data_IF_052689080298
#
_entry.id   IF_052689080298
#
_cell.length_a   1.000
_cell.length_b   1.000
_cell.length_c   1.000
_cell.angle_alpha   90.00
_cell.angle_beta   90.00
_cell.angle_gamma   90.00
#
_symmetry.space_group_name_H-M   'P 1'
#
loop_
_entity.id
_entity.type
_entity.pdbx_description
1 polymer ?
#
# COMPACT_ATOMS: atom_id res chain seq x y z
N UNK A 1 -19.78 4.99 -8.65
CA UNK A 1 -18.86 4.46 -8.10
C UNK A 1 -17.64 5.21 -7.37
N UNK A 2 -17.12 4.54 -6.26
CA UNK A 2 -15.92 5.35 -5.11
C UNK A 2 -14.90 4.89 -6.05
N UNK A 3 -14.23 5.94 -6.28
CA UNK A 3 -13.29 6.39 -6.71
C UNK A 3 -11.90 7.19 -5.54
N UNK A 4 -10.70 6.44 -5.29
CA UNK A 4 -9.71 7.51 -4.93
C UNK A 4 -8.45 7.92 -5.80
N UNK A 5 -8.09 8.97 -5.86
CA UNK A 5 -7.06 9.25 -6.87
C UNK A 5 -6.02 9.44 -6.35
N UNK A 6 -4.97 9.01 -6.85
CA UNK A 6 -3.72 8.96 -6.09
C UNK A 6 -2.83 9.53 -7.47
N UNK A 7 -1.82 10.29 -7.02
CA UNK A 7 -0.61 10.89 -8.41
C UNK A 7 0.56 11.00 -7.73
N UNK A 8 1.40 10.69 -9.07
CA UNK A 8 2.50 11.02 -9.00
C UNK A 8 3.33 12.54 -9.92
N UNK A 9 4.18 12.66 -10.00
CA UNK A 9 4.43 13.99 -10.97
C UNK A 9 3.96 13.64 -12.46
N UNK A 10 4.02 12.10 -12.78
CA UNK A 10 3.71 12.09 -14.15
C UNK A 10 2.84 10.79 -14.43
N UNK A 11 1.85 10.03 -13.35
CA UNK A 11 1.05 8.91 -12.98
C UNK A 11 -0.04 9.40 -12.88
N UNK A 12 -1.13 8.51 -12.85
CA UNK A 12 -2.39 8.33 -12.13
C UNK A 12 -2.59 7.01 -11.62
N UNK A 13 -3.01 6.63 -10.43
CA UNK A 13 -3.68 5.34 -9.96
C UNK A 13 -4.97 5.74 -9.79
N UNK A 14 -5.37 4.72 -9.85
CA UNK A 14 -7.46 5.25 -8.92
C UNK A 14 -7.52 3.59 -8.63
N UNK A 15 -8.03 3.67 -7.48
CA UNK A 15 -8.77 2.59 -6.50
C UNK A 15 -9.92 3.05 -6.29
N UNK A 16 -10.41 1.61 -6.47
CA UNK A 16 -11.71 1.47 -7.42
C UNK A 16 -12.32 0.19 -7.25
N UNK A 17 -13.69 0.13 -7.31
CA UNK A 17 -14.66 -1.24 -7.16
C UNK A 17 -14.43 -1.92 -8.54
N UNK A 18 -14.22 -0.49 -9.64
CA UNK A 18 -14.36 -0.96 -11.04
C UNK A 18 -13.19 -1.27 -11.60
N UNK A 19 -12.20 -1.36 -10.66
CA UNK A 19 -10.62 -0.85 -11.17
C UNK A 19 -9.78 -2.21 -10.97
N UNK A 20 -8.57 -2.70 -11.53
CA UNK A 20 -7.91 -3.60 -11.30
C UNK A 20 -7.09 -3.40 -9.93
N UNK A 21 -7.16 -4.51 -9.00
CA UNK A 21 -6.59 -4.34 -7.45
C UNK A 21 -5.02 -4.01 -7.54
N UNK A 22 -5.37 -2.54 -6.88
CA UNK A 22 -3.81 -1.53 -6.49
C UNK A 22 -3.22 -2.54 -5.50
N UNK A 23 -1.92 -2.80 -6.05
CA UNK A 23 -0.67 -3.01 -4.97
C UNK A 23 -0.04 -2.24 -4.90
N UNK A 24 0.15 -2.28 -3.17
CA UNK A 24 0.82 -1.16 -3.13
C UNK A 24 1.94 -1.89 -2.23
N UNK A 25 3.49 -1.48 -2.85
CA UNK A 25 4.57 -2.22 -2.36
C UNK A 25 5.22 -1.57 -0.75
N UNK A 26 5.46 -2.71 -0.39
CA UNK A 26 5.26 -2.52 1.40
C UNK A 26 7.27 -2.73 1.55
N UNK A 27 7.86 -2.92 0.66
CA UNK A 27 9.45 -3.03 1.07
C UNK A 27 9.98 -2.23 1.28
N UNK A 28 9.96 -0.46 1.17
CA UNK A 28 10.22 0.44 1.79
C UNK A 28 10.00 0.75 3.20
N UNK A 29 10.30 -0.01 3.84
CA UNK A 29 10.03 0.01 5.47
C UNK A 29 11.35 -0.72 6.39
N UNK A 30 12.07 0.03 7.07
CA UNK A 30 13.19 0.00 7.76
C UNK A 30 12.66 -0.95 9.22
N UNK A 31 11.23 -0.90 9.45
CA UNK A 31 11.20 -1.26 10.73
C UNK A 31 11.13 -2.92 10.27
N UNK A 32 12.13 -3.71 11.20
CA UNK A 32 12.49 -5.20 11.45
C UNK A 32 13.80 -5.63 10.61
N UNK A 33 14.14 -4.45 9.69
CA UNK A 33 15.12 -4.98 8.59
C UNK A 33 16.25 -4.10 8.67
N UNK A 34 17.25 -5.17 10.13
CA UNK A 34 18.06 -4.73 10.38
C UNK A 34 19.22 -3.86 9.41
N UNK A 35 19.34 -4.02 8.10
CA UNK A 35 20.40 -4.21 6.93
C UNK A 35 19.93 -2.71 6.44
N UNK A 36 18.68 -2.59 6.37
CA UNK A 36 18.22 -1.41 5.71
C UNK A 36 18.21 -0.01 6.65
N UNK A 37 17.91 -0.27 8.17
CA UNK A 37 18.31 0.36 8.94
C UNK A 37 19.59 0.98 9.16
N UNK A 38 20.56 0.05 8.66
CA UNK A 38 21.89 0.44 9.33
C UNK A 38 22.38 1.32 8.12
N UNK A 39 22.38 1.26 7.02
CA UNK A 39 22.47 1.55 5.29
C UNK A 39 22.26 3.07 5.87
N UNK A 40 20.51 3.67 5.96
CA UNK A 40 19.87 4.49 6.17
C UNK A 40 20.45 5.34 7.03
N UNK A 41 20.76 4.83 8.19
CA UNK A 41 21.61 5.40 9.40
C UNK A 41 22.97 6.11 8.79
N UNK A 42 23.39 5.03 7.83
CA UNK A 42 24.54 5.85 7.15
C UNK A 42 24.65 6.60 5.99
N UNK A 43 23.38 6.98 5.69
CA UNK A 43 22.77 7.82 4.42
C UNK A 43 23.04 6.90 3.40
N UNK A 44 23.19 5.60 2.84
CA UNK A 44 22.87 4.60 2.04
C UNK A 44 21.80 5.06 2.00
N UNK A 45 21.19 4.66 0.43
CA UNK A 45 19.97 4.57 0.35
C UNK A 45 19.51 3.71 -0.93
N UNK A 46 20.86 2.70 -1.42
CA UNK A 46 21.18 1.98 -2.25
C UNK A 46 19.79 0.85 -2.62
N UNK A 47 19.90 0.22 -1.54
CA UNK A 47 18.89 -0.80 -1.08
C UNK A 47 17.22 -0.38 -1.27
N UNK A 48 16.77 1.08 -1.04
CA UNK A 48 15.52 1.94 -1.20
C UNK A 48 15.56 1.69 -2.65
N UNK A 49 16.35 2.53 -3.31
CA UNK A 49 16.25 2.59 -5.06
C UNK A 49 16.10 1.31 -5.60
N UNK A 50 16.81 -0.25 -5.51
CA UNK A 50 16.90 -1.01 -5.21
C UNK A 50 15.36 -2.11 -4.93
N UNK A 51 14.59 -1.71 -3.92
CA UNK A 51 13.64 -1.77 -3.60
C UNK A 51 12.40 -1.18 -4.53
N UNK A 52 12.53 0.00 -4.73
CA UNK A 52 11.63 0.76 -5.56
C UNK A 52 11.74 0.44 -7.21
N UNK A 53 12.35 0.14 -7.48
CA UNK A 53 12.51 -0.40 -8.89
C UNK A 53 12.04 -1.88 -9.08
N UNK A 54 12.75 -2.85 -8.06
CA UNK A 54 11.93 -4.34 -8.42
C UNK A 54 10.54 -3.95 -7.71
N UNK A 55 9.97 -3.52 -6.75
CA UNK A 55 8.61 -3.78 -6.73
C UNK A 55 7.93 -2.98 -7.63
N UNK A 56 8.08 -2.08 -8.29
CA UNK A 56 7.12 -1.31 -9.76
C UNK A 56 7.47 -2.53 -11.01
N UNK A 57 8.89 -2.92 -10.82
CA UNK A 57 8.76 -3.98 -12.72
C UNK A 57 7.87 -5.53 -11.65
N UNK A 58 7.55 -6.00 -10.36
CA UNK A 58 6.77 -7.14 -10.20
C UNK A 58 5.30 -6.38 -10.15
N UNK A 59 4.97 -5.48 -10.68
CA UNK A 59 3.56 -4.75 -11.27
C UNK A 59 2.70 -4.20 -9.31
N UNK A 60 3.86 -3.72 -8.51
CA UNK A 60 3.40 -2.36 -7.39
C UNK A 60 2.77 -1.24 -8.09
N UNK A 61 1.32 -0.54 -8.08
CA UNK A 61 1.03 0.42 -8.63
C UNK A 61 1.30 1.67 -7.66
N UNK A 62 1.68 1.37 -6.56
CA UNK A 62 1.73 2.70 -5.64
C UNK A 62 3.18 2.17 -4.28
N UNK A 63 4.18 2.93 -3.99
CA UNK A 63 5.05 2.51 -3.34
C UNK A 63 4.88 2.93 -1.54
N UNK A 64 4.30 2.23 -0.60
CA UNK A 64 4.81 2.28 0.74
C UNK A 64 5.99 2.88 1.12
N UNK A 65 6.03 3.90 1.31
CA UNK A 65 6.84 4.89 2.40
C UNK A 65 6.97 4.90 3.68
N UNK A 66 7.88 3.90 4.57
CA UNK A 66 8.52 4.14 5.78
C UNK A 66 9.20 4.34 6.59
N UNK A 67 9.45 5.54 7.51
CA UNK A 67 10.40 6.33 7.84
C UNK A 67 10.69 5.49 9.36
N UNK A 68 9.44 4.66 9.75
CA UNK A 68 10.32 3.64 11.37
C UNK A 68 11.14 3.22 10.94
N UNK A 69 12.30 3.82 11.69
CA UNK A 69 13.48 2.99 11.81
C UNK A 69 14.53 3.57 13.00
N UNK A 70 14.82 2.66 13.75
CA UNK A 70 15.66 2.72 14.99
C UNK A 70 17.06 2.71 14.56
N UNK A 71 18.07 3.87 14.36
CA UNK A 71 19.41 4.23 14.55
C UNK A 71 20.31 3.70 15.66
N UNK A 72 20.42 2.26 15.91
CA UNK A 72 21.48 2.44 16.98
C UNK A 72 22.70 2.74 17.49
N UNK A 73 23.12 2.98 16.06
CA UNK A 73 24.47 3.41 16.50
C UNK A 73 24.66 5.37 16.88
N UNK A 74 24.06 5.77 16.53
CA UNK A 74 23.39 7.40 16.20
C UNK A 74 23.05 7.42 17.91
N UNK A 75 21.97 6.33 18.04
CA UNK A 75 21.27 6.50 19.63
C UNK A 75 22.18 6.51 20.60
N UNK A 76 23.24 5.76 20.74
CA UNK A 76 24.27 5.56 21.24
C UNK A 76 25.46 6.43 21.59
N UNK A 77 25.99 7.92 20.28
CA UNK A 77 26.35 8.97 20.48
C UNK A 77 25.42 10.37 20.50
N UNK A 78 24.06 10.34 20.43
CA UNK A 78 22.96 11.11 20.94
C UNK A 78 21.82 10.77 21.51
N UNK A 79 21.55 10.97 22.49
CA UNK A 79 20.08 9.88 22.60
C UNK A 79 19.03 10.64 21.84
N UNK A 80 18.92 11.59 21.23
CA UNK A 80 17.52 12.52 20.70
C UNK A 80 17.08 10.92 19.42
N UNK A 81 18.20 10.58 18.79
CA UNK A 81 17.80 9.16 17.92
C UNK A 81 16.63 8.05 18.59
N UNK A 82 16.97 8.24 19.85
CA UNK A 82 16.01 7.14 20.37
C UNK A 82 13.88 7.88 20.14
N UNK A 83 13.93 9.22 19.80
CA UNK A 83 12.67 10.01 19.93
C UNK A 83 12.20 9.56 18.06
N UNK A 84 11.36 8.67 17.82
CA UNK A 84 11.33 8.66 16.19
C UNK A 84 10.49 10.40 15.85
N UNK A 85 10.25 11.52 16.57
CA UNK A 85 9.79 12.40 16.53
C UNK A 85 11.38 13.50 15.98
N UNK A 86 12.62 12.95 16.70
CA UNK A 86 13.41 13.41 15.79
C UNK A 86 14.02 12.97 14.68
N UNK A 87 13.88 11.68 14.51
CA UNK A 87 14.85 10.58 13.50
C UNK A 87 13.81 10.63 12.31
N UNK A 88 12.15 10.67 12.84
CA UNK A 88 11.70 9.85 11.32
C UNK A 88 11.10 11.46 10.52
N UNK A 89 11.32 12.43 10.43
CA UNK A 89 10.81 14.11 9.70
C UNK A 89 12.02 14.24 8.61
N UNK A 90 13.07 14.24 9.30
CA UNK A 90 14.00 14.53 8.10
C UNK A 90 13.95 12.92 6.90
N UNK A 91 14.14 11.97 7.90
CA UNK A 91 14.29 10.44 7.00
C UNK A 91 13.02 10.37 6.09
N UNK A 92 12.03 10.51 6.34
CA UNK A 92 10.61 10.69 5.61
C UNK A 92 11.02 11.67 4.09
N UNK A 93 11.13 13.08 4.67
CA UNK A 93 11.86 13.40 3.55
C UNK A 93 12.89 12.96 2.22
N UNK A 94 13.73 12.32 2.67
CA UNK A 94 14.69 12.30 2.17
C UNK A 94 14.43 10.38 1.16
N UNK A 95 13.83 9.87 1.66
CA UNK A 95 13.04 8.86 0.80
C UNK A 95 11.84 9.04 0.36
N UNK A 96 11.23 9.90 0.45
CA UNK A 96 10.54 10.78 -1.05
C UNK A 96 11.05 10.92 -1.84
N UNK A 97 11.74 12.08 -1.41
CA UNK A 97 12.98 12.85 -2.32
C UNK A 97 13.43 11.74 -3.26
N UNK A 98 14.23 10.82 -3.19
CA UNK A 98 14.98 9.47 -3.72
C UNK A 98 13.95 8.51 -4.71
N UNK A 99 12.75 8.05 -3.97
CA UNK A 99 12.08 7.29 -4.33
C UNK A 99 11.25 7.83 -5.58
N UNK A 100 10.80 9.22 -5.46
CA UNK A 100 10.05 9.86 -6.91
C UNK A 100 10.67 10.07 -7.47
N UNK A 101 12.47 10.70 -7.61
CA UNK A 101 13.39 10.36 -8.32
C UNK A 101 13.73 9.60 -9.11
N UNK A 102 13.88 8.28 -8.48
CA UNK A 102 13.79 6.60 -9.02
C UNK A 102 12.73 5.89 -9.78
N UNK A 103 11.12 5.86 -9.32
CA UNK A 103 10.37 5.89 -10.07
C UNK A 103 9.13 6.55 -10.18
N UNK A 104 7.80 6.13 -11.13
CA UNK A 104 6.91 7.27 -11.27
C UNK A 104 5.45 6.91 -11.05
N UNK A 105 5.47 6.02 -9.89
CA UNK A 105 4.00 5.64 -9.41
C UNK A 105 3.31 6.28 -8.21
N UNK A 106 2.55 6.43 -7.74
CA UNK A 106 2.03 7.37 -6.67
C UNK A 106 2.85 7.02 -5.41
N UNK A 107 2.91 7.33 -4.32
CA UNK A 107 3.14 7.25 -3.04
C UNK A 107 2.18 7.10 -1.68
N UNK A 108 2.41 6.20 -1.18
CA UNK A 108 2.04 6.09 0.17
C UNK A 108 2.73 6.56 1.33
N UNK A 109 2.66 7.59 1.86
CA UNK A 109 3.52 8.51 3.74
C UNK A 109 3.08 7.28 4.82
N UNK A 110 3.87 6.22 4.74
CA UNK A 110 3.33 5.60 5.90
C UNK A 110 4.36 5.86 7.37
N UNK A 111 3.62 6.99 8.72
CA UNK A 111 4.32 7.33 9.19
C UNK A 111 3.76 7.34 10.62
N UNK A 112 3.55 6.59 11.97
CA UNK A 112 2.98 7.09 13.04
C UNK A 112 3.11 8.36 14.01
N UNK A 113 4.08 9.12 13.43
CA UNK A 113 4.74 10.28 13.77
C UNK A 113 4.08 11.92 12.74
N UNK A 114 3.11 12.57 13.36
CA UNK A 114 2.47 13.79 12.41
C UNK A 114 3.41 14.68 11.57
N UNK A 115 4.94 14.23 13.08
CA UNK A 115 5.57 15.72 11.60
C UNK A 115 5.77 15.02 10.91
N UNK A 116 6.20 13.28 10.56
CA UNK A 116 6.96 12.79 9.64
C UNK A 116 5.85 12.89 8.03
N UNK A 117 4.69 12.68 8.86
CA UNK A 117 3.14 12.49 7.68
C UNK A 117 3.11 14.19 6.86
N UNK A 118 3.74 15.24 7.59
CA UNK A 118 3.67 16.34 7.26
C UNK A 118 5.01 16.95 6.12
N UNK A 119 6.45 16.00 6.53
CA UNK A 119 7.01 16.22 6.07
C UNK A 119 7.12 15.48 4.87
N UNK A 120 7.15 14.47 4.69
CA UNK A 120 6.36 13.15 3.46
C UNK A 120 5.59 13.98 2.39
N UNK A 121 4.27 14.79 3.17
CA UNK A 121 3.27 15.39 2.44
C UNK A 121 3.98 16.72 1.23
N UNK A 122 4.76 17.36 2.48
CA UNK A 122 5.14 18.72 1.63
C UNK A 122 6.57 18.32 0.76
N UNK A 123 7.36 16.98 0.80
CA UNK A 123 8.02 16.87 -0.13
C UNK A 123 7.71 16.18 -1.30
N UNK A 124 6.12 15.48 -1.39
CA UNK A 124 5.97 14.65 -2.67
C UNK A 124 5.25 15.20 -3.22
N UNK A 125 5.69 15.05 -4.99
CA UNK A 125 5.08 15.50 -5.56
C UNK A 125 3.14 14.74 -5.94
N UNK A 126 2.69 14.96 -6.55
CA UNK A 126 1.58 14.68 -7.00
C UNK A 126 0.23 14.55 -6.08
N UNK A 127 -0.13 13.49 -5.82
CA UNK A 127 -1.77 13.49 -4.83
C UNK A 127 -1.06 12.30 -4.34
N UNK A 128 -0.57 11.82 -3.48
CA UNK A 128 -0.10 11.13 -2.20
C UNK A 128 -0.83 10.28 -1.50
N UNK A 129 -0.64 8.83 -0.93
CA UNK A 129 -1.50 8.42 -0.11
C UNK A 129 -1.35 8.56 1.06
N UNK A 130 -1.96 8.68 2.37
CA UNK A 130 -1.63 9.14 3.73
C UNK A 130 -1.84 7.78 4.24
N UNK A 131 -1.07 7.45 4.99
CA UNK A 131 -0.69 6.08 5.76
C UNK A 131 -0.78 6.61 7.54
N UNK A 132 -1.11 6.61 8.53
CA UNK A 132 -2.95 6.37 8.66
C UNK A 132 -3.13 7.34 9.53
N UNK A 133 -4.72 7.64 9.64
CA UNK A 133 -5.30 8.15 10.73
C UNK A 133 -6.11 7.06 11.14
N UNK A 134 -6.17 6.74 12.79
CA UNK A 134 -7.21 6.17 13.22
C UNK A 134 -7.87 6.57 14.23
N UNK A 135 -9.59 5.75 14.53
CA UNK A 135 -10.51 6.78 15.66
C UNK A 135 -10.11 6.88 16.37
N UNK A 136 -8.88 7.28 17.35
CA UNK A 136 -8.85 8.15 18.70
C UNK A 136 -8.85 9.31 18.15
N UNK A 137 -9.59 10.34 19.26
CA UNK A 137 -10.10 11.41 18.91
C UNK A 137 -8.73 12.33 18.65
N UNK A 138 -7.91 12.11 19.34
CA UNK A 138 -6.54 13.00 19.16
C UNK A 138 -5.91 12.65 18.12
N UNK A 139 -5.64 11.68 17.53
CA UNK A 139 -5.83 11.29 16.03
C UNK A 139 -5.74 11.88 15.37
N UNK A 140 -7.16 11.77 15.03
CA UNK A 140 -8.12 12.73 14.21
C UNK A 140 -8.22 13.97 13.88
N UNK A 141 -8.17 14.71 15.23
CA UNK A 141 -7.58 16.00 15.04
C UNK A 141 -6.15 16.61 14.81
N UNK A 142 -5.69 15.61 14.86
CA UNK A 142 -3.72 15.63 14.19
C UNK A 142 -4.00 15.78 12.80
N UNK A 143 -4.11 14.34 12.41
CA UNK A 143 -4.02 13.59 11.47
C UNK A 143 -5.10 14.73 9.78
N UNK A 144 -6.59 14.41 10.56
CA UNK A 144 -7.44 15.10 9.48
C UNK A 144 -6.77 16.59 8.99
N UNK A 145 -6.98 17.44 10.26
CA UNK A 145 -6.17 18.42 9.20
C UNK A 145 -5.43 18.72 7.99
N UNK A 146 -4.60 17.99 8.05
CA UNK A 146 -3.48 17.50 7.46
C UNK A 146 -3.50 17.23 6.06
N UNK A 147 -4.67 15.53 6.07
CA UNK A 147 -5.33 15.56 4.99
C UNK A 147 -5.97 16.52 4.71
N UNK A 148 -7.06 17.32 4.97
CA UNK A 148 -7.45 18.56 4.38
C UNK A 148 -6.46 19.67 3.33
N UNK A 149 -5.46 19.67 4.76
CA UNK A 149 -4.28 20.86 3.96
C UNK A 149 -3.75 20.45 2.67
N UNK A 150 -3.63 19.39 2.81
CA UNK A 150 -2.82 18.74 1.55
C UNK A 150 -3.90 18.14 0.23
N UNK A 151 -4.85 18.05 0.83
CA UNK A 151 -5.83 17.56 -0.06
C UNK A 151 -5.30 16.16 -0.72
N UNK A 152 -4.95 15.23 -0.10
CA UNK A 152 -4.84 13.78 0.04
C UNK A 152 -6.09 12.78 0.61
N UNK A 153 -5.65 12.01 -0.19
CA UNK A 153 -6.76 10.73 0.22
C UNK A 153 -5.62 9.95 1.90
N UNK A 154 -7.12 9.50 2.33
CA UNK A 154 -5.77 8.72 4.04
C UNK A 154 -6.48 7.52 3.94
N UNK A 155 -5.78 6.45 4.77
CA UNK A 155 -5.83 4.97 5.35
C UNK A 155 -6.35 5.62 6.63
N UNK A 156 -7.68 5.16 6.71
CA UNK A 156 -8.43 5.04 7.96
C UNK A 156 -8.11 3.88 8.84
N UNK A 157 -7.72 3.44 9.46
CA UNK A 157 -7.51 2.65 10.20
C UNK A 157 -8.76 1.80 11.57
N UNK A 158 -9.50 0.93 11.53
CA UNK A 158 -10.49 0.60 12.09
C UNK A 158 -10.13 0.23 13.65
N UNK A 159 -9.01 1.07 14.41
CA UNK A 159 -8.66 0.99 15.86
C UNK A 159 -8.97 2.11 16.43
N UNK A 160 -9.72 2.33 17.34
CA UNK A 160 -9.95 3.64 18.62
C UNK A 160 -8.90 3.34 19.54
N UNK A 161 -9.84 4.40 20.73
CA UNK A 161 -8.98 4.48 21.84
C UNK A 161 -8.75 3.18 22.92
N UNK A 162 -10.04 2.08 22.48
CA UNK A 162 -10.10 0.62 23.32
C UNK A 162 -9.35 -0.14 22.49
N UNK A 163 -8.46 0.08 21.39
CA UNK A 163 -7.71 -0.64 20.81
C UNK A 163 -8.21 -1.71 19.74
N UNK A 164 -7.48 -2.62 19.38
CA UNK A 164 -7.82 -3.34 18.15
C UNK A 164 -9.08 -4.64 18.46
N UNK A 165 -10.60 -4.56 18.42
CA UNK A 165 -11.74 -5.14 18.59
C UNK A 165 -11.76 -6.24 17.43
N UNK A 166 -11.53 -7.68 18.49
CA UNK A 166 -12.31 -8.88 17.68
C UNK A 166 -13.11 -8.81 16.89
N UNK A 167 -14.32 -7.96 17.34
CA UNK A 167 -15.57 -8.15 16.62
C UNK A 167 -15.48 -7.24 15.10
N UNK A 168 -16.40 -7.75 13.93
CA UNK A 168 -16.14 -6.78 12.75
C UNK A 168 -16.84 -5.79 12.88
N UNK A 169 -18.21 -6.02 13.97
CA UNK A 169 -19.32 -4.65 14.04
C UNK A 169 -18.74 -3.50 14.69
N UNK A 170 -17.75 -3.51 15.73
CA UNK A 170 -16.92 -2.46 16.58
C UNK A 170 -16.19 -2.17 15.15
N UNK A 171 -15.15 -2.69 15.00
CA UNK A 171 -14.63 -2.15 13.84
C UNK A 171 -15.26 -1.73 12.30
N UNK A 172 -16.33 -1.94 12.08
CA UNK A 172 -17.08 -1.49 11.17
C UNK A 172 -17.48 -0.14 11.68
N UNK A 173 -18.30 -0.26 13.19
CA UNK A 173 -18.58 0.97 14.08
C UNK A 173 -17.34 2.09 13.62
N UNK A 174 -16.42 1.97 13.74
CA UNK A 174 -15.02 2.76 14.17
C UNK A 174 -14.72 3.38 12.81
N UNK A 175 -14.29 2.38 11.95
CA UNK A 175 -14.44 3.10 10.14
C UNK A 175 -15.46 3.90 9.96
N UNK A 176 -16.68 3.74 9.77
CA UNK A 176 -18.05 4.88 9.82
C UNK A 176 -17.76 5.91 10.89
N UNK A 177 -17.29 5.97 12.17
CA UNK A 177 -17.03 7.15 12.72
C UNK A 177 -15.45 7.88 12.08
N UNK A 178 -14.73 7.51 11.97
CA UNK A 178 -13.84 8.16 11.06
C UNK A 178 -14.43 8.87 9.81
N UNK A 179 -15.30 8.18 8.62
CA UNK A 179 -15.89 8.95 7.71
C UNK A 179 -16.66 9.79 8.21
N UNK A 180 -17.19 9.55 9.08
CA UNK A 180 -18.18 10.83 10.26
C UNK A 180 -17.18 11.95 9.69
N UNK A 181 -16.22 11.75 10.90
CA UNK A 181 -15.36 12.77 11.33
C UNK A 181 -14.43 13.50 9.93
N UNK A 182 -14.64 12.92 9.23
CA UNK A 182 -13.22 13.33 8.00
C UNK A 182 -14.42 14.12 6.98
N UNK A 183 -15.50 14.04 7.17
CA UNK A 183 -16.66 14.55 6.33
C UNK A 183 -17.04 16.34 7.48
N UNK A 184 -16.62 16.37 8.88
CA UNK A 184 -16.83 17.86 9.36
C UNK A 184 -15.37 18.40 8.99
N UNK A 185 -14.61 17.57 8.61
CA UNK A 185 -13.18 18.92 7.86
C UNK A 185 -13.30 18.79 6.03
N UNK A 186 -14.78 18.58 6.02
CA UNK A 186 -15.26 18.49 4.59
C UNK A 186 -13.71 17.76 3.30
N UNK A 187 -14.05 16.13 3.88
CA UNK A 187 -13.09 15.42 3.16
C UNK A 187 -13.67 14.13 2.71
N UNK A 188 -13.89 14.30 1.07
CA UNK A 188 -15.16 13.29 0.74
C UNK A 188 -14.44 11.65 1.18
N UNK A 189 -15.81 11.14 1.34
CA UNK A 189 -16.09 9.66 1.52
C UNK A 189 -14.67 8.70 0.74
N UNK A 190 -15.30 9.38 -0.73
CA UNK A 190 -13.86 8.68 -1.64
C UNK A 190 -12.44 8.90 -1.56
N UNK A 191 -12.43 9.85 -0.67
CA UNK A 191 -10.76 9.98 -0.18
C UNK A 191 -10.67 8.73 1.11
N UNK A 192 -11.10 8.66 1.52
CA UNK A 192 -10.83 7.06 2.34
C UNK A 192 -10.93 6.21 2.35
N UNK A 193 -9.83 5.53 2.74
CA UNK A 193 -9.25 4.33 2.42
C UNK A 193 -9.50 3.16 3.72
N UNK A 194 -10.33 2.42 4.16
CA UNK A 194 -10.27 1.88 5.44
C UNK A 194 -9.59 0.44 5.83
N UNK A 195 -8.62 0.61 6.43
CA UNK A 195 -7.70 -1.00 6.89
C UNK A 195 -9.12 -1.47 7.82
N UNK A 196 -9.51 -2.76 7.65
CA UNK A 196 -10.44 -3.25 8.55
C UNK A 196 -9.75 -3.93 9.64
N UNK A 197 -8.51 -3.77 9.53
CA UNK A 197 -7.31 -4.36 10.33
C UNK A 197 -7.97 -6.21 10.41
N UNK A 198 -6.78 -6.48 9.60
CA UNK A 198 -6.74 -8.20 9.31
C UNK A 198 -5.87 -8.67 10.68
N UNK A 199 -6.90 -9.53 11.05
CA UNK A 199 -5.99 -10.24 12.12
C UNK A 199 -5.72 -11.72 11.54
N UNK A 200 -4.89 -12.23 12.26
CA UNK A 200 -3.95 -13.43 12.12
C UNK A 200 -4.80 -14.70 12.06
N UNK A 201 -4.84 -15.59 10.91
CA UNK A 201 -6.03 -16.93 10.96
C UNK A 201 -4.79 -17.78 12.08
N UNK A 202 -4.03 -17.97 11.86
CA UNK A 202 -3.04 -18.86 13.42
C UNK A 202 -3.69 -18.23 14.67
N UNK A 203 -3.96 -17.13 14.77
CA UNK A 203 -4.78 -17.28 16.16
C UNK A 203 -6.41 -16.62 16.13
N UNK A 204 -7.00 -16.65 15.00
CA UNK A 204 -8.55 -16.07 15.18
C UNK A 204 -9.03 -17.46 14.18
N UNK A 205 -9.34 -18.51 14.21
CA UNK A 205 -10.23 -19.14 12.98
C UNK A 205 -10.80 -18.67 12.12
N UNK A 206 -12.30 -17.91 12.96
CA UNK A 206 -12.93 -16.84 11.70
C UNK A 206 -12.19 -15.41 11.11
N UNK A 207 -11.09 -15.09 11.47
CA UNK A 207 -10.72 -13.86 11.10
C UNK A 207 -10.76 -13.70 9.44
N UNK A 208 -10.52 -14.93 8.24
CA UNK A 208 -10.58 -14.95 6.64
C UNK A 208 -12.72 -14.75 6.79
N UNK A 209 -13.29 -15.10 7.76
CA UNK A 209 -14.73 -14.85 7.04
C UNK A 209 -14.98 -13.71 7.52
N UNK A 210 -14.59 -12.99 9.17
CA UNK A 210 -14.99 -11.84 9.19
C UNK A 210 -14.53 -10.70 8.65
N UNK A 211 -13.21 -10.83 8.10
CA UNK A 211 -12.49 -9.75 7.08
C UNK A 211 -13.47 -9.92 5.94
N UNK A 212 -14.09 -10.81 5.21
CA UNK A 212 -14.44 -10.89 3.92
C UNK A 212 -15.79 -10.31 4.49
N UNK A 213 -16.79 -10.45 5.18
CA UNK A 213 -18.02 -10.10 6.00
C UNK A 213 -17.90 -8.43 6.09
N UNK A 214 -17.39 -8.37 6.72
CA UNK A 214 -16.75 -6.75 6.77
C UNK A 214 -16.79 -5.74 5.91
N UNK A 215 -15.47 -6.15 4.56
CA UNK A 215 -15.12 -5.52 3.58
C UNK A 215 -16.43 -5.27 2.91
N UNK A 216 -17.01 -6.83 2.57
CA UNK A 216 -18.11 -6.45 1.88
C UNK A 216 -19.53 -5.06 2.54
N UNK A 217 -19.34 -5.07 4.03
CA UNK A 217 -20.06 -4.03 4.66
C UNK A 217 -19.56 -2.63 4.17
N UNK A 218 -18.14 -2.76 4.57
CA UNK A 218 -18.11 -1.22 3.87
C UNK A 218 -18.01 -0.78 2.63
N UNK A 219 -17.52 -1.78 1.60
CA UNK A 219 -18.50 -1.61 -0.02
C UNK A 219 -19.61 -1.47 0.05
N UNK A 220 -20.54 -1.97 0.99
CA UNK A 220 -21.96 -1.82 -0.04
C UNK A 220 -22.91 -0.62 1.64
N UNK A 221 -22.47 -0.65 2.56
CA UNK A 221 -23.28 0.32 3.66
C UNK A 221 -22.23 1.30 3.82
N UNK A 222 -21.08 1.92 3.48
CA UNK A 222 -20.54 2.97 3.48
C UNK A 222 -19.72 3.37 2.11
N UNK A 223 -19.52 2.42 1.44
CA UNK A 223 -19.39 3.37 0.06
C UNK A 223 -17.93 3.39 -0.27
N UNK A 224 -17.12 2.73 0.90
CA UNK A 224 -15.80 3.83 0.56
C UNK A 224 -14.62 2.35 0.11
N UNK A 225 -13.48 2.71 -0.31
CA UNK A 225 -12.46 1.64 -0.75
C UNK A 225 -11.65 1.33 0.60
N UNK A 226 -11.42 -0.13 0.29
CA UNK A 226 -10.14 -0.55 1.27
C UNK A 226 -8.79 -1.36 0.87
N UNK A 227 -8.58 -1.24 1.79
CA UNK A 227 -6.87 -2.10 2.21
C UNK A 227 -6.53 -2.69 3.24
N UNK A 228 -5.68 -3.16 3.08
CA UNK A 228 -4.81 -4.25 4.21
C UNK A 228 -3.58 -4.05 4.15
N UNK A 229 -3.11 -4.47 5.52
CA UNK A 229 -1.52 -5.12 5.51
C UNK A 229 -1.73 -6.78 5.17
N UNK A 230 -1.73 -7.14 3.61
CA UNK A 230 -1.88 -8.39 3.65
C UNK A 230 -1.28 -9.78 4.01
N UNK A 231 -0.04 -9.46 4.39
CA UNK A 231 0.82 -10.21 5.29
C UNK A 231 0.55 -10.80 6.70
N UNK A 232 -0.86 -9.89 7.46
CA UNK A 232 -0.82 -10.00 8.53
C UNK A 232 -2.22 -11.27 8.24
N UNK A 233 -2.62 -11.64 7.63
CA UNK A 233 -3.81 -12.65 7.66
C UNK A 233 -2.97 -14.61 8.10
N UNK A 234 -1.77 -14.55 7.32
CA UNK A 234 -1.18 -15.46 7.81
C UNK A 234 -0.08 -15.26 8.79
N UNK A 235 0.40 -14.29 9.51
CA UNK A 235 1.35 -14.18 10.30
C UNK A 235 1.52 -15.37 11.66
N UNK A 236 2.63 -15.79 11.67
CA UNK A 236 3.13 -16.70 12.82
C UNK A 236 2.83 -18.12 11.94
N UNK A 237 2.32 -18.19 10.78
CA UNK A 237 2.50 -19.82 9.87
C UNK A 237 2.93 -19.78 8.86
N UNK A 238 3.51 -21.75 8.87
CA UNK A 238 4.69 -21.92 7.70
C UNK A 238 3.74 -21.66 6.22
N UNK A 239 3.95 -21.44 5.28
CA UNK A 239 3.93 -21.62 3.92
C UNK A 239 2.97 -20.17 3.67
N UNK A 240 3.38 -19.10 4.11
CA UNK A 240 2.38 -17.91 4.01
C UNK A 240 2.23 -17.73 2.62
N UNK A 241 2.99 -17.79 1.91
CA UNK A 241 2.88 -17.75 0.20
C UNK A 241 1.45 -17.91 0.08
N UNK A 242 1.24 -19.22 0.28
CA UNK A 242 -0.07 -20.17 -0.33
C UNK A 242 -1.28 -19.37 0.21
N UNK A 243 -1.53 -19.21 1.34
CA UNK A 243 -2.34 -18.30 2.43
C UNK A 243 -2.28 -17.22 1.93
N UNK A 244 -1.49 -16.11 1.30
CA UNK A 244 -1.52 -15.03 0.76
C UNK A 244 -2.11 -15.00 -0.42
N UNK A 245 -1.51 -15.51 -1.39
CA UNK A 245 -2.42 -15.98 -2.81
C UNK A 245 -3.65 -16.63 -2.64
N UNK A 246 -4.14 -17.07 -1.76
CA UNK A 246 -5.74 -17.69 -1.66
C UNK A 246 -6.64 -16.52 -1.22
N UNK A 247 -5.71 -15.95 -0.04
CA UNK A 247 -6.64 -14.59 0.60
C UNK A 247 -6.81 -13.39 0.00
N UNK A 248 -6.24 -13.08 -1.10
CA UNK A 248 -6.22 -11.62 -1.92
C UNK A 248 -6.99 -12.12 -3.03
N UNK A 249 -7.05 -12.84 -3.87
CA UNK A 249 -8.47 -13.42 -4.72
C UNK A 249 -9.50 -13.14 -3.80
N UNK A 250 -9.73 -14.07 -2.36
CA UNK A 250 -11.22 -13.98 -1.81
C UNK A 250 -11.40 -12.38 -1.65
N UNK A 251 -10.32 -11.89 -1.09
CA UNK A 251 -10.45 -10.30 -0.83
C UNK A 251 -11.31 -9.28 -1.50
N UNK A 252 -10.58 -9.71 -2.89
CA UNK A 252 -10.80 -8.51 -3.96
C UNK A 252 -12.67 -9.12 -4.35
N UNK A 253 -13.12 -10.48 -4.34
CA UNK A 253 -14.14 -11.23 -4.51
C UNK A 253 -15.01 -10.68 -3.59
N UNK A 254 -14.88 -9.91 -2.13
CA UNK A 254 -15.69 -9.65 -1.34
C UNK A 254 -15.30 -8.03 -1.83
N UNK A 255 -14.84 -7.87 -1.80
CA UNK A 255 -14.57 -6.05 -2.35
C UNK A 255 -13.46 -5.44 -1.97
N UNK A 256 -12.57 -5.96 -1.63
CA UNK A 256 -11.17 -5.58 -1.47
C UNK A 256 -10.65 -4.54 -2.69
N UNK A 257 -10.36 -3.22 -2.29
CA UNK A 257 -9.99 -2.16 -3.86
C UNK A 257 -8.23 -2.54 -3.88
N UNK A 258 -7.60 -2.51 -2.43
CA UNK A 258 -6.32 -2.47 -2.38
C UNK A 258 -5.39 -3.40 -1.20
N UNK A 259 -4.48 -3.66 -0.98
CA UNK A 259 -3.72 -4.23 0.06
C UNK A 259 -2.04 -3.56 -0.44
N UNK A 260 -1.38 -3.43 1.49
CA UNK A 260 -0.15 -3.37 1.01
C UNK A 260 0.55 -4.81 1.15
N UNK A 261 1.77 -5.01 0.52
CA UNK A 261 2.31 -6.68 0.22
C UNK A 261 3.44 -6.68 -0.37
N UNK A 262 3.96 -7.22 -0.54
CA UNK A 262 5.55 -7.58 -1.08
C UNK A 262 4.93 -7.88 -2.87
N UNK A 263 5.16 -7.37 -3.78
CA UNK A 263 5.09 -7.81 -4.80
C UNK A 263 5.78 -8.57 -5.78
N UNK A 264 7.07 -8.41 -5.11
CA UNK A 264 8.18 -9.33 -5.53
C UNK A 264 7.82 -11.15 -5.26
N UNK A 265 6.81 -11.16 -4.89
CA UNK A 265 6.38 -12.11 -4.59
C UNK A 265 5.65 -13.13 -5.89
N UNK A 266 5.78 -13.76 -6.45
CA UNK A 266 4.95 -14.30 -7.87
C UNK A 266 3.93 -14.48 -7.70
N UNK A 267 3.65 -15.40 -6.80
CA UNK A 267 2.69 -16.35 -6.18
C UNK A 267 1.11 -16.03 -5.87
N UNK A 268 1.58 -14.36 -5.29
CA UNK A 268 0.74 -13.57 -4.87
C UNK A 268 -0.28 -12.47 -6.03
N UNK A 269 1.05 -12.03 -6.99
CA UNK A 269 0.87 -11.63 -8.12
C UNK A 269 0.05 -12.22 -9.05
N UNK A 270 0.03 -13.36 -8.88
CA UNK A 270 -0.07 -14.48 -9.72
C UNK A 270 -1.77 -14.56 -10.02
N UNK A 271 -2.12 -14.45 -8.49
CA UNK A 271 -3.00 -14.89 -8.04
C UNK A 271 -4.15 -13.46 -8.49
N UNK A 272 -3.34 -12.54 -7.92
CA UNK A 272 -4.24 -11.33 -7.75
C UNK A 272 -4.53 -10.85 -9.52
N UNK A 273 -3.77 -11.17 -10.55
CA UNK A 273 -4.04 -10.87 -11.94
C UNK A 273 -4.89 -11.86 -12.62
N UNK A 274 -5.15 -13.21 -11.80
CA UNK A 274 -6.49 -14.06 -12.26
C UNK A 274 -7.56 -13.35 -11.59
N UNK A 275 -7.34 -13.38 -10.50
CA UNK A 275 -8.79 -12.37 -10.07
C UNK A 275 -9.02 -10.97 -10.75
N UNK A 276 -8.20 -10.61 -11.01
CA UNK A 276 -8.22 -9.40 -12.12
C UNK A 276 -9.06 -10.11 -13.35
N UNK A 277 -8.76 -10.59 -13.68
CA UNK A 277 -9.84 -11.12 -15.17
C UNK A 277 -10.73 -11.81 -14.81
N UNK A 278 -10.99 -12.70 -14.10
CA UNK A 278 -12.39 -12.94 -13.33
C UNK A 278 -12.73 -12.14 -13.07
N UNK A 279 -12.91 -10.83 -12.14
CA UNK A 279 -13.55 -9.64 -12.16
C UNK A 279 -14.08 -8.50 -12.96
N UNK A 280 -13.42 -9.24 -14.23
CA UNK A 280 -13.71 -8.34 -15.40
C UNK A 280 -12.85 -7.14 -15.29
N UNK A 281 -11.68 -6.97 -14.34
CA UNK A 281 -10.99 -5.69 -14.37
C UNK A 281 -9.77 -5.82 -15.19
N UNK A 282 -9.53 -7.25 -15.87
CA UNK A 282 -8.89 -7.18 -17.32
C UNK A 282 -9.73 -7.26 -18.57
N UNK A 283 -9.78 -6.30 -19.43
CA UNK A 283 -10.32 -6.42 -20.73
C UNK A 283 -9.88 -7.72 -21.35
N UNK A 284 -10.37 -8.43 -21.82
CA UNK A 284 -9.69 -9.78 -22.53
C UNK A 284 -8.83 -10.47 -22.13
N UNK A 285 -8.65 -10.38 -20.48
CA UNK A 285 -7.50 -10.95 -20.46
C UNK A 285 -6.17 -10.09 -20.93
N UNK A 286 -6.12 -9.40 -21.18
CA UNK A 286 -5.02 -8.61 -22.06
C UNK A 286 -3.41 -8.52 -20.72
N UNK A 287 -3.88 -7.88 -19.59
CA UNK A 287 -2.68 -8.41 -18.61
C UNK A 287 -2.52 -9.78 -18.67
N UNK A 288 -3.36 -10.87 -18.30
CA UNK A 288 -3.26 -12.13 -18.04
C UNK A 288 -2.54 -12.78 -19.24
N UNK A 289 -2.77 -12.47 -20.16
CA UNK A 289 -1.81 -13.51 -20.91
C UNK A 289 -0.19 -12.58 -21.00
N UNK A 290 -0.50 -11.15 -20.88
CA UNK A 290 1.16 -10.57 -21.03
C UNK A 290 1.88 -11.04 -19.79
N UNK A 291 1.24 -11.58 -18.58
CA UNK A 291 2.05 -12.06 -17.36
C UNK A 291 2.16 -13.48 -17.81
N UNK A 292 1.68 -14.40 -18.51
CA UNK A 292 1.90 -16.09 -19.03
C UNK A 292 3.50 -15.87 -19.38
N UNK A 293 3.81 -14.56 -20.29
CA UNK A 293 5.27 -15.00 -20.93
C UNK A 293 6.21 -14.42 -19.28
N UNK A 294 5.96 -14.12 -18.51
CA UNK A 294 6.88 -13.27 -17.35
C UNK A 294 7.30 -14.91 -16.58
N UNK A 295 5.53 -15.52 -16.47
CA UNK A 295 6.23 -16.99 -15.71
C UNK A 295 6.81 -17.89 -16.68
N UNK A 296 6.84 -18.04 -17.74
CA UNK A 296 7.30 -18.99 -19.08
C UNK A 296 8.70 -17.99 -18.73
N UNK A 297 9.49 -17.44 -18.56
CA UNK A 297 10.60 -16.85 -18.45
C UNK A 297 11.50 -17.07 -17.43
N UNK A 298 10.35 -17.10 -16.35
CA UNK A 298 10.90 -17.51 -14.50
C UNK A 298 11.18 -18.82 -14.72
N UNK A 299 10.14 -19.75 -15.57
CA UNK A 299 10.39 -21.23 -15.64
C UNK A 299 11.63 -21.62 -16.65
N UNK A 300 11.90 -20.63 -17.44
CA UNK A 300 13.29 -20.58 -18.21
C UNK A 300 14.45 -20.47 -17.34
N UNK A 301 14.34 -20.05 -16.39
CA UNK A 301 15.53 -19.24 -15.03
C UNK A 301 15.58 -17.79 -14.93
N UNK A 302 15.14 -16.92 -15.96
CA UNK A 302 15.24 -15.54 -15.36
C UNK A 302 14.33 -15.39 -13.93
N UNK A 303 14.96 -14.19 -13.55
CA UNK A 303 14.30 -14.00 -11.82
C UNK A 303 12.91 -13.26 -12.14
N UNK A 304 12.01 -13.25 -10.96
CA UNK A 304 10.65 -12.67 -11.37
C UNK A 304 10.81 -11.37 -12.27
N UNK A 305 11.87 -10.63 -11.01
CA UNK A 305 12.02 -8.94 -11.52
C UNK A 305 12.32 -8.49 -12.74
N UNK A 306 13.36 -9.08 -13.13
CA UNK A 306 14.07 -9.59 -14.69
C UNK A 306 12.93 -10.29 -15.70
N UNK A 307 12.14 -10.68 -15.35
CA UNK A 307 11.10 -11.35 -16.12
C UNK A 307 10.17 -10.39 -16.49
N UNK A 308 10.08 -9.51 -15.51
CA UNK A 308 8.86 -8.73 -15.51
C UNK A 308 8.98 -6.78 -15.96
N UNK A 309 10.57 -7.07 -15.67
CA UNK A 309 10.90 -5.63 -16.13
C UNK A 309 10.93 -5.77 -17.60
N UNK A 310 11.37 -7.02 -18.25
CA UNK A 310 11.49 -7.21 -19.39
C UNK A 310 10.18 -7.22 -20.30
N UNK A 311 9.14 -7.66 -19.79
CA UNK A 311 8.05 -7.65 -20.43
C UNK A 311 7.00 -6.55 -20.01
N UNK A 312 7.10 -5.68 -19.26
CA UNK A 312 6.79 -4.16 -19.64
C UNK A 312 7.34 -3.59 -20.78
N UNK A 313 8.76 -3.84 -20.73
CA UNK A 313 9.30 -2.97 -22.00
C UNK A 313 9.46 -3.07 -23.59
N UNK A 314 8.58 -4.90 -23.70
CA UNK A 314 8.06 -4.82 -24.86
C UNK A 314 7.11 -4.48 -25.43
N UNK A 315 6.18 -4.15 -24.15
CA UNK A 315 4.55 -2.92 -24.17
C UNK A 315 5.08 -1.53 -24.83
N UNK A 316 5.85 -0.78 -24.28
CA UNK A 316 6.37 0.52 -24.40
C UNK A 316 6.54 0.50 -25.85
N UNK A 317 7.52 -0.39 -26.49
CA UNK A 317 8.09 -0.15 -27.98
C UNK A 317 6.96 -0.68 -29.12
N UNK A 318 5.93 -1.27 -28.90
CA UNK A 318 4.71 -1.64 -29.68
C UNK A 318 4.05 -0.19 -29.79
N UNK A 319 3.20 0.67 -28.69
CA UNK A 319 3.04 2.22 -29.28
C UNK A 319 3.76 2.85 -30.02
N UNK A 320 4.90 3.03 -29.74
CA UNK A 320 5.78 3.90 -30.67
C UNK A 320 5.59 3.83 -31.85
N UNK A 321 5.39 2.21 -32.12
CA UNK A 321 5.30 1.60 -34.00
C UNK A 321 3.62 2.04 -34.60
N UNK A 322 2.90 2.84 -34.32
CA UNK A 322 1.63 2.61 -34.46
C UNK A 322 1.13 4.47 -35.13
N UNK A 323 1.93 4.78 -35.14
CA UNK A 323 1.75 6.24 -35.83
C UNK A 323 2.13 7.18 -37.16
N UNK A 324 2.70 5.81 -37.80
CA UNK A 324 2.94 5.78 -39.64
C UNK A 324 2.93 4.74 -40.24
N UNK A 325 1.16 4.60 -40.77
CA UNK A 325 0.47 4.62 -41.55
C UNK A 325 -1.02 5.08 -41.61
N UNK A 326 -1.52 6.02 -41.80
CA UNK A 326 -2.82 6.75 -42.06
C UNK A 326 -2.36 7.77 -43.02
#
# INVERSE_FOLDING_TARGET
>A
MTRTVLESKTKTVVIGFDEPFCVIGERINPTGRKKLALELEAGNFDTVIKDALEQVACGATVLDINSGAVFANKMAEDPRYADNNFVEPPLMKALIEIVQQTVDVPLCIDSSVPAALEAGLAACEGRPLLNSVTGEEERLELVLPLVKKYNVPVVAISNDDTGISPDPDVRFAVAKKIVERAADFGIPAHDIVVDPLVMPVGAMASAGQQVFALVRRLREELGVNTTCGASNISFGLPHRHGINAAFLPMAIGAGMTSAIMNPVRQVEMEAIRAANFLMNHDANGGEWIRFAKVIEAVEGGATFAEASAAASQAAGGRRGGRRGRA
#
